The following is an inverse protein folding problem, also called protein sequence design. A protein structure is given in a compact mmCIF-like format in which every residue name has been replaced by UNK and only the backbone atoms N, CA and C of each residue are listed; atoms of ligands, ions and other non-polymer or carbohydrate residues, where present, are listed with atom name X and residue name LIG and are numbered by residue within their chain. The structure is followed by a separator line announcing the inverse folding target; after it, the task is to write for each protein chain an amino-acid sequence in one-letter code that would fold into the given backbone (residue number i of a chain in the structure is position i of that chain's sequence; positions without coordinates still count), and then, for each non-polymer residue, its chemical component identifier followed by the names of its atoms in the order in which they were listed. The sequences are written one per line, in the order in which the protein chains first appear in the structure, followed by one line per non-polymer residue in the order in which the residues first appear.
data_IF_715643756224
#
_entry.id   IF_715643756224
#
_cell.length_a   1.000
_cell.length_b   1.000
_cell.length_c   1.000
_cell.angle_alpha   90.00
_cell.angle_beta   90.00
_cell.angle_gamma   90.00
#
_symmetry.space_group_name_H-M   'P 1'
#
loop_
_entity.id
_entity.type
_entity.pdbx_description
1 polymer ?
#
# COMPACT_ATOMS: atom_id res chain seq x y z
N UNK A 1 1.80 -10.71 -8.10
CA UNK A 1 2.79 -9.41 -7.27
C UNK A 1 3.46 -8.48 -8.75
N UNK A 2 4.38 -8.65 -9.66
CA UNK A 2 5.05 -7.99 -10.58
C UNK A 2 4.24 -6.92 -11.12
N UNK A 3 2.86 -7.49 -11.80
CA UNK A 3 2.00 -6.65 -12.62
C UNK A 3 1.65 -5.37 -11.97
N UNK A 4 1.15 -5.23 -10.42
CA UNK A 4 0.62 -4.57 -10.00
C UNK A 4 1.29 -3.49 -10.05
N UNK A 5 2.77 -3.99 -9.40
CA UNK A 5 3.84 -2.58 -9.29
C UNK A 5 3.88 -1.72 -10.29
N UNK A 6 4.26 -2.52 -11.83
CA UNK A 6 4.73 -2.40 -13.02
C UNK A 6 3.34 -1.22 -13.23
N UNK A 7 2.34 -1.56 -13.10
CA UNK A 7 0.85 -0.44 -12.90
C UNK A 7 0.98 0.76 -12.26
N UNK A 8 1.46 0.31 -11.03
CA UNK A 8 1.65 1.58 -10.18
C UNK A 8 2.74 2.36 -11.31
N UNK A 9 3.87 2.07 -11.16
CA UNK A 9 4.72 2.66 -11.93
C UNK A 9 4.40 3.27 -13.07
N UNK A 10 3.67 2.62 -14.10
CA UNK A 10 3.13 3.35 -15.72
C UNK A 10 2.06 4.28 -14.78
N UNK A 11 1.35 4.56 -13.57
CA UNK A 11 0.69 5.89 -13.36
C UNK A 11 1.20 6.81 -12.80
N UNK A 12 2.64 6.62 -12.38
CA UNK A 12 3.20 7.58 -11.90
C UNK A 12 3.67 7.35 -9.84
N UNK A 13 2.89 6.60 -9.86
CA UNK A 13 2.62 5.80 -8.44
C UNK A 13 4.33 5.42 -8.02
N UNK A 14 4.77 5.27 -6.27
CA UNK A 14 6.11 4.64 -6.04
C UNK A 14 5.13 2.62 -6.31
N UNK A 15 5.53 1.95 -6.38
CA UNK A 15 5.66 0.62 -6.57
C UNK A 15 5.16 0.01 -4.56
N UNK A 16 6.05 1.07 -3.93
CA UNK A 16 6.28 0.78 -2.43
C UNK A 16 4.88 1.13 -1.79
N UNK A 17 3.91 1.80 -2.44
CA UNK A 17 2.54 1.92 -2.04
C UNK A 17 1.48 0.66 -1.79
N UNK A 18 2.34 -0.37 -2.38
CA UNK A 18 1.66 -2.03 -2.15
C UNK A 18 2.63 -3.30 -1.14
N UNK A 19 1.96 -3.31 -0.62
CA UNK A 19 2.64 -4.74 0.23
C UNK A 19 1.99 -6.02 0.16
N UNK A 20 2.37 -7.14 -0.23
CA UNK A 20 1.87 -8.26 -0.22
C UNK A 20 2.46 -9.20 0.67
N UNK A 21 2.03 -9.76 1.64
CA UNK A 21 2.28 -11.08 2.57
C UNK A 21 1.48 -11.76 2.90
N UNK A 22 1.71 -13.36 2.89
CA UNK A 22 0.43 -14.26 3.39
C UNK A 22 0.41 -14.37 4.81
N UNK A 23 -0.41 -14.39 5.24
CA UNK A 23 -0.49 -14.68 7.32
C UNK A 23 -1.88 -15.66 6.88
N UNK A 24 -1.44 -16.87 8.23
CA UNK A 24 -1.97 -17.83 8.96
C UNK A 24 -3.06 -16.43 9.51
N UNK A 25 -4.27 -17.23 9.73
CA UNK A 25 -5.31 -16.81 10.85
C UNK A 25 -4.88 -16.84 12.33
N UNK A 26 -4.10 -17.12 12.45
CA UNK A 26 -3.23 -17.67 13.83
C UNK A 26 -2.32 -16.28 14.08
N UNK A 27 -1.49 -16.04 13.10
CA UNK A 27 -0.67 -14.96 13.04
C UNK A 27 -1.11 -13.45 13.00
N UNK A 28 -1.85 -13.41 14.24
CA UNK A 28 -2.38 -11.70 14.15
C UNK A 28 -1.21 -10.68 14.65
N UNK A 29 -0.23 -11.40 15.60
CA UNK A 29 0.71 -10.13 15.47
C UNK A 29 1.56 -9.79 14.58
N UNK A 30 1.81 -10.92 13.85
CA UNK A 30 2.48 -10.36 12.57
C UNK A 30 1.81 -9.74 11.41
N UNK A 31 0.61 -9.81 11.11
CA UNK A 31 -0.60 -8.54 10.56
C UNK A 31 -0.29 -7.58 11.58
N UNK A 32 -0.76 -7.16 12.83
CA UNK A 32 -0.13 -5.77 13.10
C UNK A 32 0.97 -5.60 13.35
N UNK A 33 1.99 -6.45 12.83
CA UNK A 33 3.34 -5.52 12.54
C UNK A 33 3.65 -5.11 10.88
N UNK A 34 3.38 -5.79 10.23
CA UNK A 34 2.95 -5.55 9.26
C UNK A 34 2.11 -4.02 9.01
N UNK A 35 0.87 -4.26 9.20
CA UNK A 35 0.26 -3.09 8.96
C UNK A 35 0.82 -1.77 9.78
N UNK A 36 1.49 -2.19 11.33
CA UNK A 36 2.27 -0.84 11.43
C UNK A 36 3.33 -0.12 10.77
N UNK A 37 4.33 -1.56 10.02
CA UNK A 37 5.44 -0.95 9.53
C UNK A 37 4.90 0.00 7.66
N UNK A 38 3.79 -0.89 7.28
CA UNK A 38 3.08 -0.05 6.10
C UNK A 38 2.70 1.01 6.29
N UNK A 39 2.27 1.72 7.43
CA UNK A 39 1.72 2.72 7.86
C UNK A 39 2.93 3.42 7.81
N UNK A 40 3.78 3.16 8.56
CA UNK A 40 5.27 3.97 8.68
C UNK A 40 5.73 4.21 7.23
N UNK A 41 5.86 3.64 6.50
CA UNK A 41 6.54 3.79 4.85
C UNK A 41 5.21 4.73 4.08
N UNK A 42 3.98 4.73 4.27
CA UNK A 42 3.60 5.37 3.54
C UNK A 42 3.19 6.56 4.02
N UNK A 43 3.95 7.33 5.33
CA UNK A 43 3.70 7.90 5.98
C UNK A 43 5.13 8.65 5.39
N UNK A 44 6.26 8.52 5.23
CA UNK A 44 7.36 8.35 4.57
C UNK A 44 7.06 9.11 3.27
N UNK A 45 6.48 8.19 2.15
CA UNK A 45 6.15 8.65 0.87
C UNK A 45 5.56 9.36 0.38
N UNK A 46 4.55 10.15 1.62
CA UNK A 46 3.48 11.38 1.77
C UNK A 46 2.54 10.74 1.02
N UNK A 47 1.26 12.09 0.98
CA UNK A 47 0.08 11.89 0.61
C UNK A 47 -0.10 11.32 -0.92
N UNK A 48 -0.57 10.37 -1.16
CA UNK A 48 -0.80 9.88 -2.54
C UNK A 48 -1.21 11.07 -3.69
N UNK A 49 -0.35 11.19 -5.16
CA UNK A 49 -0.86 12.32 -6.03
C UNK A 49 -2.10 11.98 -6.86
N UNK A 50 -2.73 10.59 -6.57
CA UNK A 50 -4.24 10.00 -7.22
C UNK A 50 -5.27 10.32 -6.22
N UNK A 51 -5.10 11.68 -5.50
CA UNK A 51 -6.18 12.12 -4.56
C UNK A 51 -7.45 12.71 -5.52
N UNK A 52 -8.37 11.52 -5.63
CA UNK A 52 -9.17 11.77 -6.61
C UNK A 52 -10.73 12.30 -5.64
N UNK A 53 -11.62 13.30 -6.52
CA UNK A 53 -12.38 14.10 -6.23
C UNK A 53 -13.17 12.79 -6.13
N UNK A 54 -13.78 12.31 -4.40
CA UNK A 54 -14.54 11.79 -4.63
C UNK A 54 -15.93 12.59 -3.67
N UNK A 55 -15.89 13.77 -4.16
CA UNK A 55 -17.52 14.52 -4.64
C UNK A 55 -17.80 14.53 -5.58
N UNK A 56 -18.59 13.54 -5.89
CA UNK A 56 -20.05 13.80 -6.95
C UNK A 56 -20.05 12.53 -7.55
N UNK A 57 -21.10 11.26 -7.24
CA UNK A 57 -22.55 10.96 -7.30
C UNK A 57 -22.84 10.08 -6.72
#
# INVERSE_FOLDING_TARGET
MGIIKLILEAIGLSPDRVLFDNCSSAEGSKIAGIVREMTAKLKELGPSPLKIQSEKE
#
